data_IF_765969393579
#
_entry.id   IF_765969393579
#
_cell.length_a   1.000
_cell.length_b   1.000
_cell.length_c   1.000
_cell.angle_alpha   90.00
_cell.angle_beta   90.00
_cell.angle_gamma   90.00
#
_symmetry.space_group_name_H-M   'P 1'
#
loop_
_entity.id
_entity.type
_entity.pdbx_description
1 polymer ?
#
# COMPACT_ATOMS: atom_id res chain seq x y z
N UNK A 1 -65.29 -20.04 0.54
CA UNK A 1 -64.17 -20.95 1.39
C UNK A 1 -62.70 -21.32 0.24
N UNK A 2 -62.75 -21.35 -0.81
CA UNK A 2 -61.34 -21.51 -1.32
C UNK A 2 -60.54 -20.03 -1.35
N UNK A 3 -61.28 -18.78 -1.38
CA UNK A 3 -60.04 -17.73 -2.05
C UNK A 3 -59.38 -17.20 -0.55
N UNK A 4 -59.88 -17.76 0.71
CA UNK A 4 -58.65 -17.31 1.64
C UNK A 4 -57.76 -18.68 1.81
N UNK A 5 -57.77 -19.40 1.12
CA UNK A 5 -56.66 -20.21 1.20
C UNK A 5 -55.74 -20.32 0.47
N UNK A 6 -55.89 -19.74 -1.02
CA UNK A 6 -54.78 -19.03 -1.51
C UNK A 6 -54.09 -18.10 -0.99
N UNK A 7 -54.29 -16.74 -0.43
CA UNK A 7 -53.82 -15.74 -0.07
C UNK A 7 -53.29 -16.18 1.25
N UNK A 8 -53.23 -17.15 2.05
CA UNK A 8 -52.81 -17.64 3.33
C UNK A 8 -51.36 -18.48 2.72
N UNK A 9 -51.48 -19.35 1.35
CA UNK A 9 -50.32 -19.51 0.83
C UNK A 9 -49.36 -18.76 0.31
N UNK A 10 -49.63 -17.60 -0.20
CA UNK A 10 -48.87 -16.87 -0.98
C UNK A 10 -48.10 -16.15 -0.03
N UNK A 11 -48.95 -15.36 1.39
CA UNK A 11 -48.14 -15.18 2.85
C UNK A 11 -47.01 -15.73 2.72
N UNK A 12 -47.52 -17.05 2.83
CA UNK A 12 -46.41 -17.93 3.69
C UNK A 12 -45.20 -17.96 2.86
N UNK A 13 -45.25 -18.42 1.88
CA UNK A 13 -44.41 -18.63 0.50
C UNK A 13 -42.98 -17.15 0.43
N UNK A 14 -43.77 -15.67 0.53
CA UNK A 14 -43.29 -14.52 0.87
C UNK A 14 -42.15 -14.70 1.97
N UNK A 15 -42.72 -14.70 2.91
CA UNK A 15 -41.92 -15.21 4.28
C UNK A 15 -40.90 -16.31 4.24
N UNK A 16 -41.11 -17.22 3.83
CA UNK A 16 -39.84 -18.51 3.53
C UNK A 16 -39.14 -17.69 2.25
N UNK A 17 -39.36 -17.15 1.35
CA UNK A 17 -38.14 -16.02 0.37
C UNK A 17 -37.39 -15.45 1.35
N UNK A 18 -37.51 -14.58 2.10
CA UNK A 18 -37.13 -13.23 3.06
C UNK A 18 -36.55 -14.03 4.13
N UNK A 19 -36.22 -15.35 4.82
CA UNK A 19 -35.78 -15.62 5.13
C UNK A 19 -34.95 -16.84 5.12
N UNK A 20 -34.79 -16.91 3.57
CA UNK A 20 -33.45 -17.20 3.23
C UNK A 20 -31.76 -16.38 2.35
N UNK A 21 -33.10 -15.06 2.73
CA UNK A 21 -31.47 -14.15 2.00
C UNK A 21 -30.61 -13.70 3.07
N UNK A 22 -30.27 -14.46 4.86
CA UNK A 22 -29.74 -13.84 5.79
C UNK A 22 -28.73 -15.49 5.91
N UNK A 23 -28.09 -15.50 5.41
CA UNK A 23 -27.62 -16.35 5.16
C UNK A 23 -26.11 -16.26 5.24
N UNK A 24 -26.05 -16.01 6.76
CA UNK A 24 -24.67 -14.60 7.02
C UNK A 24 -23.50 -15.81 6.37
N UNK A 25 -22.72 -14.62 5.68
CA UNK A 25 -21.59 -14.21 4.71
C UNK A 25 -20.37 -14.71 6.11
N UNK A 26 -20.10 -16.08 6.20
CA UNK A 26 -19.31 -16.83 6.87
C UNK A 26 -18.28 -15.42 7.03
N UNK A 27 -17.75 -15.20 8.37
CA UNK A 27 -16.57 -14.16 8.67
C UNK A 27 -15.28 -14.57 7.77
N UNK A 28 -15.23 -13.84 7.17
CA UNK A 28 -13.76 -14.28 6.42
C UNK A 28 -12.76 -14.72 7.90
N UNK A 29 -12.31 -15.27 8.12
CA UNK A 29 -11.46 -15.29 9.38
C UNK A 29 -10.43 -14.65 8.51
N UNK A 30 -9.75 -13.82 9.53
CA UNK A 30 -8.22 -12.89 9.26
C UNK A 30 -7.20 -14.00 8.74
N UNK A 31 -7.06 -13.48 8.16
CA UNK A 31 -5.70 -14.78 7.17
C UNK A 31 -4.47 -14.01 7.69
N UNK A 32 -4.36 -14.65 8.58
CA UNK A 32 -2.51 -14.21 8.99
C UNK A 32 -1.32 -14.18 7.29
N UNK A 33 -0.66 -13.71 7.61
CA UNK A 33 -0.08 -13.22 6.13
C UNK A 33 1.17 -14.26 6.00
N UNK A 34 1.64 -15.08 4.73
CA UNK A 34 2.36 -15.68 4.70
C UNK A 34 4.09 -14.81 5.06
N UNK A 35 4.84 -15.12 5.90
CA UNK A 35 5.51 -14.98 5.66
C UNK A 35 7.31 -15.52 4.62
N UNK A 36 7.96 -14.26 4.05
CA UNK A 36 8.98 -14.73 3.26
C UNK A 36 10.33 -13.84 3.46
N UNK A 37 11.14 -15.07 3.77
CA UNK A 37 12.60 -13.97 3.65
C UNK A 37 13.60 -14.21 2.43
N UNK A 38 13.92 -13.45 1.84
CA UNK A 38 14.67 -13.55 0.15
C UNK A 38 15.73 -12.68 0.86
N UNK A 39 16.86 -12.75 -0.06
CA UNK A 39 18.24 -12.43 -0.44
C UNK A 39 18.46 -11.61 -1.61
N UNK A 40 18.52 -10.10 -1.46
CA UNK A 40 18.74 -9.56 -2.14
C UNK A 40 20.23 -8.66 -1.82
N UNK A 41 20.76 -8.98 -2.73
CA UNK A 41 22.74 -8.37 -2.56
C UNK A 41 23.40 -9.03 -1.50
N UNK A 42 23.11 -9.97 -0.86
CA UNK A 42 23.52 -10.64 0.22
C UNK A 42 22.60 -10.62 1.73
N UNK A 43 21.66 -9.44 1.83
CA UNK A 43 20.91 -9.07 2.94
C UNK A 43 19.62 -9.70 2.67
N UNK A 44 19.13 -10.20 3.64
CA UNK A 44 17.60 -11.09 3.80
C UNK A 44 16.49 -9.39 3.72
N UNK A 45 15.13 -10.28 3.19
CA UNK A 45 14.67 -9.08 3.06
C UNK A 45 13.24 -9.77 3.45
N UNK A 46 12.20 -9.33 4.47
CA UNK A 46 10.82 -9.98 4.91
C UNK A 46 10.09 -9.26 3.62
N UNK A 47 9.03 -10.03 3.36
CA UNK A 47 7.84 -9.94 2.43
C UNK A 47 6.57 -10.73 3.35
N UNK A 48 5.33 -9.89 3.31
CA UNK A 48 4.22 -10.40 3.70
C UNK A 48 3.41 -10.65 2.73
N UNK A 49 2.79 -11.94 2.40
CA UNK A 49 1.83 -12.24 1.70
C UNK A 49 0.61 -12.43 1.98
N UNK A 50 -1.05 -12.05 1.32
CA UNK A 50 -2.04 -12.43 1.36
C UNK A 50 -1.96 -12.37 -0.38
N UNK A 51 -2.77 -13.65 -0.24
CA UNK A 51 -2.93 -14.37 -1.53
C UNK A 51 -3.90 -15.56 -1.62
N UNK A 52 -4.92 -15.10 -2.61
CA UNK A 52 -6.07 -16.13 -2.53
C UNK A 52 -5.54 -17.69 -3.67
N UNK A 53 -5.92 -18.64 -3.48
CA UNK A 53 -5.47 -19.91 -4.37
C UNK A 53 -5.20 -19.94 -5.42
N UNK A 54 -5.68 -18.79 -6.36
CA UNK A 54 -5.46 -18.71 -8.02
C UNK A 54 -5.57 -17.10 -8.03
N UNK A 55 -4.49 -16.25 -7.50
CA UNK A 55 -4.39 -15.30 -8.13
C UNK A 55 -3.43 -14.96 -9.67
N UNK A 56 -4.21 -14.12 -10.48
CA UNK A 56 -3.54 -14.12 -11.68
C UNK A 56 -3.30 -12.24 -11.25
N UNK A 57 -3.42 -11.53 -11.21
CA UNK A 57 -2.58 -10.25 -10.17
C UNK A 57 -2.37 -10.40 -8.87
N UNK A 58 -0.98 -9.63 -9.59
CA UNK A 58 -0.01 -9.53 -8.22
C UNK A 58 0.16 -8.19 -7.78
N UNK A 59 0.32 -7.48 -6.64
CA UNK A 59 0.79 -6.08 -6.27
C UNK A 59 1.48 -6.30 -5.19
N UNK A 60 3.24 -5.85 -5.60
CA UNK A 60 4.02 -5.87 -4.62
C UNK A 60 3.36 -4.08 -3.71
N UNK A 61 3.56 -3.91 -2.30
CA UNK A 61 3.15 -2.62 -1.86
C UNK A 61 4.33 -2.58 -1.17
N UNK A 62 4.83 -1.02 -0.70
CA UNK A 62 6.04 -0.11 -0.18
C UNK A 62 5.37 0.74 0.39
N UNK A 63 5.65 0.55 2.00
CA UNK A 63 5.58 1.65 2.69
C UNK A 63 6.36 2.72 2.91
N UNK A 64 5.45 3.90 3.84
CA UNK A 64 6.15 4.74 4.10
C UNK A 64 7.38 5.13 4.87
N UNK A 65 7.77 6.29 5.22
CA UNK A 65 9.22 6.13 5.80
C UNK A 65 8.99 6.48 7.17
N UNK A 66 8.04 5.54 8.04
CA UNK A 66 8.28 5.49 9.68
C UNK A 66 7.93 4.26 9.92
N UNK A 67 7.24 3.73 9.57
CA UNK A 67 6.43 2.41 9.73
C UNK A 67 6.90 1.35 8.63
N UNK A 68 6.65 0.37 8.92
CA UNK A 68 6.47 -1.02 7.73
C UNK A 68 5.42 -1.28 7.61
N UNK A 69 5.48 -2.44 6.54
CA UNK A 69 4.12 -3.29 5.95
C UNK A 69 2.98 -3.48 6.73
N UNK A 70 3.65 -4.18 7.92
CA UNK A 70 2.25 -4.65 8.76
C UNK A 70 1.32 -3.76 8.95
N UNK A 71 1.90 -2.86 9.93
CA UNK A 71 0.69 -1.69 10.80
C UNK A 71 0.52 -1.01 9.36
N UNK A 72 1.14 -0.91 8.20
CA UNK A 72 0.38 0.33 7.25
C UNK A 72 -0.27 -0.18 6.30
N UNK A 73 -0.27 -1.73 6.04
CA UNK A 73 -0.77 -2.18 4.85
C UNK A 73 -1.42 -3.31 5.74
N UNK A 74 -1.40 -3.99 6.73
CA UNK A 74 -2.43 -5.01 6.91
C UNK A 74 -2.60 -4.73 8.91
N UNK A 75 -3.28 -3.87 8.99
CA UNK A 75 -3.52 -3.31 9.89
C UNK A 75 -5.69 -4.20 10.72
N UNK A 76 -4.75 -5.05 11.54
CA UNK A 76 -5.81 -5.53 12.32
C UNK A 76 -6.71 -4.98 13.47
N UNK A 77 -8.11 -4.87 13.02
CA UNK A 77 -8.75 -4.18 14.21
C UNK A 77 -9.87 -5.05 14.56
N UNK A 78 -10.18 -5.73 15.13
CA UNK A 78 -11.53 -6.48 15.49
C UNK A 78 -12.76 -5.52 15.33
N UNK A 79 -13.70 -6.29 14.03
CA UNK A 79 -14.80 -5.96 13.66
C UNK A 79 -14.90 -4.53 12.65
N UNK A 80 -13.43 -4.26 12.33
CA UNK A 80 -13.51 -2.92 11.59
C UNK A 80 -12.80 -3.31 10.78
N UNK A 81 -12.98 -3.17 8.98
CA UNK A 81 -12.27 -3.26 7.76
C UNK A 81 -10.91 -2.14 7.69
N UNK A 82 -9.87 -2.53 7.95
CA UNK A 82 -9.01 -1.78 8.30
C UNK A 82 -7.56 -2.06 7.37
N UNK A 83 -7.21 -3.80 6.95
CA UNK A 83 -6.19 -4.15 6.19
C UNK A 83 -6.16 -3.78 4.85
N UNK A 84 -5.16 -2.90 4.04
CA UNK A 84 -5.47 -3.23 2.66
C UNK A 84 -5.25 -4.58 1.90
N UNK A 85 -4.62 -4.99 2.39
CA UNK A 85 -4.12 -6.67 2.23
C UNK A 85 -5.31 -7.26 2.19
N UNK A 86 -6.54 -7.05 2.99
CA UNK A 86 -7.59 -7.79 3.15
C UNK A 86 -8.40 -7.23 2.28
N UNK A 87 -8.56 -6.11 1.89
CA UNK A 87 -9.66 -5.57 0.71
C UNK A 87 -8.73 -5.96 -0.44
N UNK A 88 -7.39 -6.37 -0.74
CA UNK A 88 -6.87 -7.14 -1.81
C UNK A 88 -7.53 -7.97 -2.14
N UNK A 89 -7.51 -9.03 -1.01
CA UNK A 89 -7.54 -10.64 -1.11
C UNK A 89 -9.32 -10.82 -0.91
N UNK A 90 -9.51 -9.65 -0.72
CA UNK A 90 -11.56 -10.04 -1.37
C UNK A 90 -11.92 -9.55 -2.93
N UNK A 91 -10.61 -8.78 -2.97
CA UNK A 91 -10.89 -8.61 -4.51
C UNK A 91 -9.89 -9.75 -5.29
N UNK A 92 -9.55 -10.69 -4.71
CA UNK A 92 -9.12 -11.61 -5.55
C UNK A 92 -7.30 -11.51 -6.29
N UNK A 93 -7.04 -10.54 -5.30
CA UNK A 93 -5.67 -9.80 -6.01
C UNK A 93 -4.83 -10.34 -4.98
N UNK A 94 -3.31 -11.07 -5.03
CA UNK A 94 -2.73 -11.49 -4.38
C UNK A 94 -1.65 -9.69 -3.76
N UNK A 95 -1.42 -9.85 -2.71
CA UNK A 95 -0.83 -8.69 -2.56
C UNK A 95 0.43 -9.10 -1.18
N UNK A 96 1.80 -8.11 -1.48
CA UNK A 96 2.74 -8.16 -0.94
C UNK A 96 3.26 -7.37 -0.48
N UNK A 97 3.55 -7.22 1.15
CA UNK A 97 4.20 -5.95 1.48
C UNK A 97 5.75 -6.23 1.69
N UNK A 98 6.51 -5.40 1.66
CA UNK A 98 7.91 -5.41 1.79
C UNK A 98 8.21 -4.66 2.86
N UNK A 99 8.88 -5.29 4.01
CA UNK A 99 9.92 -4.31 4.56
C UNK A 99 11.18 -3.84 4.37
N UNK A 100 11.15 -2.51 4.16
CA UNK A 100 12.56 -2.29 3.60
C UNK A 100 13.87 -2.46 4.94
N UNK A 101 14.54 -2.01 4.83
CA UNK A 101 15.65 -2.96 5.44
C UNK A 101 15.51 -1.51 6.52
N UNK A 102 15.79 -2.41 7.72
CA UNK A 102 15.57 -1.41 8.99
C UNK A 102 14.00 -1.73 9.75
N UNK A 103 13.00 -2.19 8.41
CA UNK A 103 11.89 -2.10 9.28
C UNK A 103 11.27 -3.14 9.77
N UNK A 104 10.21 -3.64 10.72
CA UNK A 104 9.79 -4.63 10.58
C UNK A 104 10.66 -6.09 10.92
N UNK A 105 9.85 -6.51 9.78
CA UNK A 105 11.01 -8.19 10.00
C UNK A 105 12.46 -8.17 9.28
N UNK A 106 12.75 -7.19 8.43
CA UNK A 106 13.98 -6.90 7.88
C UNK A 106 14.90 -6.13 8.95
N UNK A 107 16.20 -7.10 8.76
CA UNK A 107 17.27 -6.40 9.49
C UNK A 107 17.62 -5.22 9.25
N UNK A 108 18.11 -3.90 10.27
CA UNK A 108 19.62 -3.04 9.21
C UNK A 108 20.93 -4.03 8.85
N UNK A 109 21.12 -3.30 7.52
CA UNK A 109 22.66 -3.37 7.29
C UNK A 109 23.54 -3.05 8.21
N UNK A 110 24.89 -3.83 7.78
CA UNK A 110 26.10 -3.40 8.36
C UNK A 110 26.08 -1.29 9.04
N UNK A 111 26.14 -0.85 7.98
CA UNK A 111 25.85 0.96 7.60
C UNK A 111 25.04 1.31 8.71
N UNK A 112 23.81 0.93 9.45
CA UNK A 112 22.37 1.41 9.60
C UNK A 112 21.81 2.04 9.14
N UNK A 113 22.51 2.63 7.73
CA UNK A 113 21.24 4.05 7.51
C UNK A 113 20.57 2.96 6.06
N UNK A 114 19.76 3.42 5.77
CA UNK A 114 18.93 3.34 4.33
C UNK A 114 19.04 4.57 3.13
N UNK A 115 19.28 4.17 1.97
CA UNK A 115 19.15 5.12 1.13
C UNK A 115 18.37 5.21 -0.45
N UNK A 116 18.00 6.15 -1.01
CA UNK A 116 17.20 5.81 -1.76
C UNK A 116 17.24 5.22 -3.15
N UNK A 117 18.75 4.83 -3.48
CA UNK A 117 19.14 4.18 -4.33
C UNK A 117 19.41 2.51 -3.77
N UNK A 118 19.48 2.52 -2.62
CA UNK A 118 19.11 1.06 -1.89
C UNK A 118 18.15 0.39 -1.42
N UNK A 119 16.94 1.30 -1.07
CA UNK A 119 15.40 0.85 -1.01
C UNK A 119 15.13 0.26 -2.85
N UNK A 120 15.27 1.19 -3.35
CA UNK A 120 15.05 0.80 -4.97
C UNK A 120 15.57 -0.23 -5.37
N UNK A 121 16.75 -0.86 -5.50
CA UNK A 121 17.50 -2.07 -5.45
C UNK A 121 16.85 -3.04 -4.59
N UNK A 122 16.54 -2.73 -3.56
CA UNK A 122 15.76 -3.85 -2.28
C UNK A 122 14.26 -4.32 -3.22
N UNK A 123 13.57 -3.35 -3.67
CA UNK A 123 12.50 -3.18 -4.00
C UNK A 123 12.42 -4.07 -5.86
N UNK A 124 13.37 -3.73 -6.50
CA UNK A 124 13.60 -4.10 -7.71
C UNK A 124 14.24 -5.62 -7.61
N UNK A 125 14.84 -6.35 -6.50
CA UNK A 125 15.44 -7.56 -6.09
C UNK A 125 13.94 -8.58 -6.17
N UNK A 126 13.23 -8.03 -4.84
CA UNK A 126 11.80 -8.38 -4.75
C UNK A 126 10.67 -8.69 -5.89
N UNK A 127 11.05 -7.78 -6.78
CA UNK A 127 9.95 -7.49 -8.13
C UNK A 127 10.60 -8.94 -8.99
N UNK A 128 11.66 -9.07 -8.74
CA UNK A 128 12.41 -10.31 -9.63
C UNK A 128 12.01 -11.51 -8.81
N UNK A 129 12.46 -11.45 -7.76
CA UNK A 129 11.94 -12.80 -7.06
C UNK A 129 9.71 -13.08 -7.35
N UNK A 130 9.09 -11.90 -6.94
CA UNK A 130 8.01 -12.07 -7.57
C UNK A 130 7.69 -12.68 -8.81
N UNK A 131 8.64 -12.06 -9.83
CA UNK A 131 8.39 -12.63 -11.38
C UNK A 131 8.93 -14.04 -11.73
N UNK A 132 9.91 -14.41 -10.68
CA UNK A 132 10.50 -15.81 -10.54
C UNK A 132 9.49 -16.97 -10.02
N UNK A 133 8.11 -16.65 -9.60
CA UNK A 133 6.99 -17.93 -8.51
C UNK A 133 6.28 -17.60 -9.83
N UNK A 134 6.02 -17.02 -10.97
CA UNK A 134 5.06 -17.40 -12.16
C UNK A 134 5.61 -16.56 -13.14
N UNK A 135 6.94 -17.03 -14.09
CA UNK A 135 7.64 -16.71 -15.12
C UNK A 135 7.00 -16.39 -16.81
N UNK A 136 6.15 -17.19 -16.17
CA UNK A 136 4.95 -16.67 -17.61
C UNK A 136 3.62 -15.91 -17.53
N UNK A 137 3.30 -15.62 -15.89
CA UNK A 137 2.15 -14.76 -15.29
C UNK A 137 2.69 -13.28 -16.11
N UNK A 138 1.62 -12.29 -15.45
CA UNK A 138 1.74 -10.86 -15.71
C UNK A 138 2.81 -10.22 -15.06
N UNK A 139 3.75 -9.35 -14.69
CA UNK A 139 4.53 -8.59 -13.95
C UNK A 139 3.58 -8.32 -12.83
N UNK A 140 4.62 -8.31 -11.87
CA UNK A 140 3.15 -7.60 -10.62
C UNK A 140 3.40 -6.11 -10.93
N UNK A 141 1.77 -5.54 -10.60
CA UNK A 141 1.54 -4.00 -9.81
C UNK A 141 2.61 -3.39 -9.03
N UNK A 142 3.30 -2.42 -8.95
CA UNK A 142 3.97 -1.61 -8.01
C UNK A 142 3.26 -0.48 -7.09
N UNK A 143 2.90 -0.70 -6.13
CA UNK A 143 1.98 0.38 -5.12
C UNK A 143 3.09 0.86 -4.29
N UNK A 144 2.97 2.13 -3.96
CA UNK A 144 3.79 3.44 -3.17
C UNK A 144 2.93 3.99 -2.40
N UNK A 145 3.30 4.29 -1.12
CA UNK A 145 2.80 4.95 -0.18
C UNK A 145 3.94 5.87 0.28
N UNK A 146 3.80 7.69 0.18
CA UNK A 146 4.55 8.61 0.47
C UNK A 146 5.98 8.29 -0.13
N UNK A 147 7.02 7.90 1.06
CA UNK A 147 8.36 7.56 0.87
C UNK A 147 8.41 6.65 -0.36
N UNK A 148 7.46 5.55 0.01
CA UNK A 148 7.28 4.08 -0.81
C UNK A 148 6.96 4.37 -2.43
N UNK A 149 6.18 5.68 -2.51
CA UNK A 149 5.78 6.28 -3.83
C UNK A 149 7.17 6.63 -4.74
N UNK A 150 8.08 7.09 -3.52
CA UNK A 150 9.41 8.14 -4.49
C UNK A 150 10.33 6.68 -4.51
N UNK A 151 10.17 5.83 -3.94
CA UNK A 151 10.82 4.50 -4.24
C UNK A 151 10.06 3.79 -5.36
N UNK A 152 9.10 3.56 -5.47
CA UNK A 152 8.20 2.88 -6.57
C UNK A 152 8.46 3.50 -7.84
N UNK A 153 8.27 5.09 -8.34
CA UNK A 153 9.52 5.99 -9.10
C UNK A 153 9.86 4.92 -9.35
N UNK A 154 11.18 5.14 -8.53
CA UNK A 154 12.65 5.10 -8.71
C UNK A 154 12.48 3.60 -9.83
N UNK A 155 11.84 3.23 -9.38
CA UNK A 155 11.74 1.50 -9.71
C UNK A 155 11.31 1.30 -10.93
N UNK A 156 10.28 2.05 -11.30
CA UNK A 156 9.35 2.58 -12.69
C UNK A 156 10.42 2.96 -13.52
N UNK A 157 11.23 3.59 -13.04
CA UNK A 157 12.46 4.67 -14.08
C UNK A 157 12.95 3.61 -14.48
N UNK A 158 13.58 2.69 -13.49
CA UNK A 158 15.24 2.28 -14.00
C UNK A 158 14.76 0.88 -14.29
N UNK A 159 13.54 0.00 -13.88
CA UNK A 159 13.59 -1.63 -14.35
C UNK A 159 11.73 -1.50 -14.36
N UNK A 160 12.17 -0.58 -15.67
CA UNK A 160 10.13 -0.76 -16.66
C UNK A 160 9.64 -2.63 -16.77
N UNK A 161 10.79 -2.98 -16.90
CA UNK A 161 10.18 -4.58 -17.54
C UNK A 161 9.99 -4.97 -15.78
N UNK A 162 9.68 -4.79 -14.80
CA UNK A 162 9.51 -5.48 -13.43
C UNK A 162 8.16 -5.84 -13.30
N UNK A 163 7.74 -4.45 -13.60
CA UNK A 163 6.13 -4.08 -13.39
C UNK A 163 5.12 -3.88 -14.26
N UNK A 164 4.08 -4.53 -14.32
CA UNK A 164 2.44 -4.27 -15.26
C UNK A 164 1.90 -2.74 -15.19
N UNK A 165 2.51 -2.14 -14.23
CA UNK A 165 1.87 -0.59 -13.81
C UNK A 165 2.16 -0.06 -12.48
N UNK A 166 2.14 1.26 -12.25
CA UNK A 166 2.94 2.25 -11.09
C UNK A 166 1.59 2.73 -10.36
N UNK A 167 1.26 2.36 -9.21
CA UNK A 167 0.30 3.20 -8.25
C UNK A 167 0.87 4.23 -7.01
N UNK A 168 1.25 5.47 -7.63
CA UNK A 168 1.53 6.14 -6.64
C UNK A 168 0.40 6.88 -5.49
N UNK A 169 0.51 7.11 -4.32
CA UNK A 169 -0.47 7.44 -3.65
C UNK A 169 0.65 8.22 -2.61
N UNK A 170 0.10 9.37 -2.02
CA UNK A 170 0.56 10.70 -1.24
C UNK A 170 2.15 10.60 -1.34
N UNK A 171 2.09 11.35 -2.76
CA UNK A 171 3.51 11.43 -3.31
C UNK A 171 3.40 12.47 -2.73
N UNK A 172 5.07 13.03 -1.73
CA UNK A 172 5.06 13.84 -0.85
C UNK A 172 6.41 14.56 -1.76
N UNK A 173 6.73 14.65 -2.85
CA UNK A 173 7.57 16.08 -3.49
C UNK A 173 7.69 16.14 -4.88
N UNK A 174 7.81 17.76 -5.16
CA UNK A 174 7.79 18.00 -6.64
C UNK A 174 9.59 17.35 -7.42
N UNK A 175 8.95 16.78 -8.88
CA UNK A 175 9.43 16.26 -9.42
C UNK A 175 10.73 17.36 -9.57
N UNK A 176 12.56 16.68 -9.65
CA UNK A 176 13.34 17.92 -9.82
C UNK A 176 13.31 18.76 -8.91
N UNK A 177 13.05 18.77 -7.49
CA UNK A 177 13.43 19.39 -5.93
C UNK A 177 14.60 19.08 -5.95
N UNK A 178 15.88 20.28 -5.74
CA UNK A 178 17.08 20.33 -5.04
C UNK A 178 16.96 19.64 -3.67
N UNK A 179 17.74 18.51 -3.23
CA UNK A 179 17.70 18.54 -1.78
C UNK A 179 19.35 19.08 -1.72
N UNK A 180 19.80 19.44 -0.36
CA UNK A 180 21.18 19.34 -0.20
C UNK A 180 21.03 18.20 0.17
N UNK A 181 22.32 17.98 0.44
CA UNK A 181 22.65 16.48 1.24
C UNK A 181 23.16 16.87 2.39
N UNK A 182 22.44 15.87 3.21
CA UNK A 182 21.89 15.92 4.60
C UNK A 182 23.63 16.03 5.34
N UNK A 183 23.86 17.13 6.25
CA UNK A 183 25.07 17.11 7.43
C UNK A 183 25.18 15.37 7.34
N UNK A 184 26.02 15.22 7.06
CA UNK A 184 26.64 14.03 7.40
C UNK A 184 26.97 13.25 9.04
N UNK A 185 25.91 12.90 9.53
CA UNK A 185 26.67 12.34 10.88
C UNK A 185 27.35 10.93 11.00
N UNK A 186 27.66 10.66 11.27
CA UNK A 186 29.18 9.56 11.38
C UNK A 186 28.46 7.82 11.51
N UNK A 187 27.13 8.38 12.48
CA UNK A 187 26.57 7.55 12.93
C UNK A 187 25.10 7.20 12.98
N UNK A 188 23.76 6.77 12.35
CA UNK A 188 22.96 6.59 12.42
C UNK A 188 22.67 6.98 13.89
N UNK A 189 21.57 8.15 14.42
CA UNK A 189 20.47 8.75 15.55
C UNK A 189 20.05 7.63 15.84
N UNK A 190 19.65 6.59 15.47
CA UNK A 190 18.83 5.65 16.33
C UNK A 190 17.72 6.20 16.91
N UNK A 191 16.66 7.22 16.55
CA UNK A 191 16.09 7.80 17.69
C UNK A 191 14.49 6.95 17.60
N UNK A 192 14.51 6.67 18.54
CA UNK A 192 12.96 5.78 19.13
C UNK A 192 11.76 6.46 18.44
N UNK A 193 11.31 5.65 17.87
CA UNK A 193 9.47 5.74 17.57
C UNK A 193 8.92 5.98 18.76
N UNK A 194 7.65 7.04 18.74
CA UNK A 194 6.78 7.44 19.49
C UNK A 194 4.93 7.23 19.64
N UNK A 195 4.23 7.18 20.40
CA UNK A 195 2.80 6.65 20.38
C UNK A 195 2.65 8.46 19.23
N UNK A 196 3.30 9.13 20.03
CA UNK A 196 3.05 10.80 19.19
C UNK A 196 3.00 10.93 17.51
N UNK A 197 4.14 10.07 17.17
CA UNK A 197 4.62 9.81 16.05
C UNK A 197 3.74 8.90 14.98
N UNK A 198 3.05 7.83 15.93
CA UNK A 198 2.30 6.89 14.83
C UNK A 198 0.61 7.51 14.54
N UNK A 199 0.78 8.30 15.49
CA UNK A 199 -1.33 9.05 15.78
C UNK A 199 -1.24 9.96 14.57
N UNK A 200 -0.28 10.81 14.47
CA UNK A 200 -0.03 11.90 13.44
C UNK A 200 -0.03 11.10 11.99
N UNK A 201 -0.10 9.91 11.93
CA UNK A 201 -0.38 9.56 10.33
C UNK A 201 -1.95 9.88 10.11
N UNK A 202 -3.01 10.25 11.26
CA UNK A 202 -4.38 10.17 11.03
C UNK A 202 -4.43 11.75 11.36
N UNK A 203 -4.90 12.49 9.95
CA UNK A 203 -4.86 13.45 10.23
C UNK A 203 -6.67 14.51 10.38
N UNK A 204 -7.14 13.94 9.80
CA UNK A 204 -8.71 14.19 9.17
C UNK A 204 -9.61 13.59 10.64
N UNK A 205 -9.99 14.63 11.28
CA UNK A 205 -10.89 14.09 12.55
C UNK A 205 -11.94 12.91 12.19
N UNK A 206 -12.39 11.84 12.61
CA UNK A 206 -13.73 10.73 12.21
C UNK A 206 -13.40 10.29 11.00
N UNK A 207 -11.81 10.41 10.16
CA UNK A 207 -11.85 9.71 9.25
C UNK A 207 -11.64 7.89 9.72
N UNK A 208 -11.46 7.48 11.04
CA UNK A 208 -10.46 6.44 11.20
C UNK A 208 -11.54 6.36 12.86
N UNK A 209 -11.54 5.01 12.86
CA UNK A 209 -11.87 5.51 14.83
C UNK A 209 -10.87 5.18 15.73
N UNK A 210 -11.10 5.94 17.34
CA UNK A 210 -10.29 6.15 17.83
C UNK A 210 -9.49 4.53 17.97
N UNK A 211 -10.49 3.54 18.46
CA UNK A 211 -10.04 2.07 18.70
C UNK A 211 -8.46 1.37 17.15
N UNK A 212 -9.28 1.70 15.96
CA UNK A 212 -7.98 1.40 15.09
C UNK A 212 -7.03 2.35 15.00
N UNK A 213 -6.51 3.74 15.01
CA UNK A 213 -5.81 4.47 15.94
C UNK A 213 -4.73 3.80 16.96
N UNK A 214 -5.55 3.31 18.14
CA UNK A 214 -4.70 2.72 18.99
C UNK A 214 -4.10 1.53 18.92
N UNK A 215 -4.56 0.83 17.97
CA UNK A 215 -4.40 -0.54 17.49
C UNK A 215 -3.14 -0.23 16.79
N UNK A 216 -3.39 0.72 15.45
CA UNK A 216 -2.03 1.15 14.97
C UNK A 216 -0.92 1.68 15.65
N UNK A 217 -0.97 2.57 16.57
CA UNK A 217 0.03 2.74 17.49
C UNK A 217 0.75 1.49 18.55
N UNK A 218 -0.07 0.67 18.99
CA UNK A 218 0.60 -0.71 19.17
C UNK A 218 1.44 -1.31 18.21
N UNK A 219 0.81 -1.66 17.07
CA UNK A 219 1.44 -2.38 16.16
C UNK A 219 2.35 -1.90 15.13
N UNK A 220 2.73 -0.54 15.56
CA UNK A 220 3.38 0.27 14.78
C UNK A 220 4.70 0.64 15.74
N UNK A 221 4.32 0.47 16.67
CA UNK A 221 5.99 0.65 18.13
C UNK A 221 6.49 -0.80 18.22
N UNK A 222 5.26 -1.97 17.91
CA UNK A 222 5.79 -3.27 18.14
C UNK A 222 6.42 -3.50 17.50
N UNK A 223 6.25 -3.25 15.41
CA UNK A 223 7.17 -3.42 14.49
C UNK A 223 8.38 -2.79 14.47
N UNK A 224 8.24 -1.15 14.30
CA UNK A 224 9.15 -0.41 14.63
C UNK A 224 9.39 0.37 15.45
N UNK A 225 10.42 -0.34 16.59
CA UNK A 225 10.60 0.34 18.03
C UNK A 225 11.46 1.75 18.10
N UNK A 226 12.65 1.22 17.09
CA UNK A 226 13.38 2.55 16.43
C UNK A 226 12.99 3.03 15.18
N UNK A 227 13.16 4.15 14.56
CA UNK A 227 13.56 5.05 13.86
C UNK A 227 14.13 4.49 12.79
N UNK A 228 13.87 4.05 11.56
CA UNK A 228 15.40 3.84 10.59
C UNK A 228 15.71 4.82 10.28
N UNK A 229 16.83 5.10 9.79
CA UNK A 229 17.59 6.70 9.89
C UNK A 229 18.02 6.23 8.11
N UNK A 230 17.67 7.41 7.36
CA UNK A 230 17.44 7.73 6.06
C UNK A 230 18.95 8.73 6.02
N UNK A 231 19.32 8.25 4.89
CA UNK A 231 20.41 9.49 4.13
C UNK A 231 20.79 9.56 2.85
N UNK A 232 21.59 10.31 2.64
CA UNK A 232 21.88 10.59 0.64
C UNK A 232 20.58 10.76 0.58
N UNK A 233 19.54 11.51 0.87
CA UNK A 233 18.76 12.37 0.25
C UNK A 233 18.61 12.94 -1.22
N UNK A 234 19.80 13.77 -1.56
CA UNK A 234 20.20 14.11 -2.40
C UNK A 234 20.20 13.29 -3.54
N UNK A 235 20.21 11.92 -3.44
CA UNK A 235 19.66 10.63 -4.73
C UNK A 235 18.00 10.68 -4.96
N UNK A 236 17.17 11.60 -4.44
CA UNK A 236 15.75 12.12 -4.69
C UNK A 236 16.14 12.34 -6.06
N UNK A 237 17.31 13.40 -6.43
CA UNK A 237 17.01 14.58 -7.17
C UNK A 237 17.05 13.67 -8.60
N UNK A 238 17.55 11.82 -8.34
CA UNK A 238 17.37 11.23 -9.83
C UNK A 238 15.35 10.93 -10.36
N UNK A 239 14.96 11.85 -9.29
CA UNK A 239 13.43 11.21 -9.58
C UNK A 239 12.55 12.79 -10.85
N UNK A 240 12.11 11.67 -12.03
CA UNK A 240 12.09 12.14 -13.15
C UNK A 240 11.15 11.63 -13.61
N UNK A 241 9.41 12.19 -13.62
CA UNK A 241 8.60 11.55 -14.09
C UNK A 241 8.30 11.63 -15.59
N UNK A 242 9.11 12.15 -16.72
CA UNK A 242 9.49 12.42 -17.97
C UNK A 242 10.02 11.13 -18.46
N UNK A 243 10.86 10.32 -17.40
CA UNK A 243 11.13 8.70 -17.82
C UNK A 243 10.72 7.40 -16.79
N UNK A 244 8.81 8.10 -16.44
CA UNK A 244 8.12 7.18 -16.20
C UNK A 244 7.18 6.59 -17.27
N UNK A 245 7.46 5.44 -18.08
CA UNK A 245 6.69 4.91 -19.07
C UNK A 245 5.83 3.75 -19.29
N UNK A 246 5.59 3.48 -17.66
CA UNK A 246 4.66 1.99 -17.48
C UNK A 246 3.35 2.81 -17.10
N UNK A 247 2.32 2.14 -17.13
CA UNK A 247 0.82 2.37 -17.24
C UNK A 247 0.86 3.45 -15.55
N UNK A 248 -0.26 4.61 -15.37
CA UNK A 248 0.38 4.73 -13.76
C UNK A 248 -1.00 5.46 -13.28
N UNK A 249 -0.88 4.33 -12.21
CA UNK A 249 -2.15 5.15 -11.29
C UNK A 249 -1.81 6.26 -10.39
N UNK A 250 -2.60 7.81 -10.06
CA UNK A 250 -2.26 8.53 -8.97
C UNK A 250 -3.45 8.65 -8.08
N UNK A 251 -2.64 8.63 -6.82
CA UNK A 251 -4.00 8.25 -6.39
C UNK A 251 -3.94 9.45 -5.21
N UNK A 252 -4.59 10.23 -4.78
CA UNK A 252 -4.45 11.55 -4.20
C UNK A 252 -5.70 11.73 -3.14
N UNK A 253 -5.73 11.83 -1.73
CA UNK A 253 -6.69 12.24 -0.93
C UNK A 253 -6.72 13.46 -0.50
N UNK A 254 -8.18 14.16 -0.72
CA UNK A 254 -8.33 14.89 -0.68
C UNK A 254 -7.90 16.05 0.78
N UNK A 255 -7.56 15.53 1.42
CA UNK A 255 -7.17 16.13 2.95
C UNK A 255 -5.72 16.05 3.08
N UNK A 256 -5.05 15.21 2.33
CA UNK A 256 -3.24 14.98 2.48
C UNK A 256 -2.42 16.18 2.69
N UNK A 257 -1.99 16.51 3.63
CA UNK A 257 -1.49 17.94 3.59
C UNK A 257 -0.01 17.98 3.29
N UNK A 258 0.69 16.68 2.79
CA UNK A 258 1.77 15.99 2.44
C UNK A 258 1.97 16.15 1.03
N UNK A 259 0.76 15.95 0.07
CA UNK A 259 -0.14 15.62 -1.17
C UNK A 259 -0.46 16.42 -1.97
N UNK A 260 0.34 17.92 -2.25
CA UNK A 260 -0.45 18.93 -2.83
C UNK A 260 -0.51 18.67 -3.79
N UNK A 261 -2.22 19.12 -4.35
CA UNK A 261 -2.63 19.08 -5.66
C UNK A 261 -1.50 19.67 -6.78
N UNK A 262 -0.91 20.80 -6.42
CA UNK A 262 0.06 21.19 -7.80
C UNK A 262 1.48 20.36 -7.92
N UNK A 263 1.82 19.32 -6.68
CA UNK A 263 2.72 18.85 -6.97
C UNK A 263 2.43 17.45 -7.64
N UNK A 264 1.06 17.27 -7.30
CA UNK A 264 0.87 16.03 -8.36
C UNK A 264 0.00 15.97 -9.87
N UNK A 265 0.03 17.46 -9.70
CA UNK A 265 -0.81 18.50 -11.06
C UNK A 265 0.64 18.17 -11.97
N UNK A 266 1.80 18.46 -11.55
CA UNK A 266 2.92 18.76 -12.18
C UNK A 266 3.60 16.88 -12.43
N UNK A 267 3.52 16.16 -11.48
CA UNK A 267 4.11 14.99 -11.74
C UNK A 267 3.37 14.16 -12.73
N UNK A 268 1.85 14.50 -12.65
CA UNK A 268 0.93 13.48 -13.30
C UNK A 268 0.85 14.32 -14.97
N UNK A 269 1.31 15.57 -15.23
CA UNK A 269 2.01 15.91 -16.38
C UNK A 269 2.89 15.58 -16.97
N UNK A 270 4.03 15.31 -16.33
CA UNK A 270 5.53 14.80 -16.83
C UNK A 270 4.99 13.24 -16.94
N UNK A 271 4.55 12.76 -16.75
CA UNK A 271 4.47 11.11 -16.90
C UNK A 271 4.59 10.72 -18.05
N UNK A 272 5.66 10.15 -19.23
CA UNK A 272 5.41 10.08 -20.44
C UNK A 272 4.85 8.08 -20.82
N UNK A 273 3.37 8.24 -20.28
CA UNK A 273 2.81 7.38 -20.60
C UNK A 273 1.18 7.30 -21.23
N UNK A 274 0.46 7.14 -21.96
CA UNK A 274 -0.55 7.71 -22.32
C UNK A 274 -1.61 6.93 -21.65
N UNK A 275 -1.60 5.91 -20.91
CA UNK A 275 -1.73 5.27 -19.86
C UNK A 275 -1.95 5.62 -18.46
N UNK A 276 -2.27 6.50 -18.28
CA UNK A 276 -2.27 7.64 -16.75
C UNK A 276 -3.69 7.75 -16.83
N UNK A 277 -4.10 7.72 -15.05
CA UNK A 277 -5.07 7.97 -14.45
C UNK A 277 -4.77 8.54 -12.90
N UNK A 278 -5.47 9.86 -13.05
CA UNK A 278 -5.34 11.09 -11.52
C UNK A 278 -6.69 10.88 -11.21
N UNK A 279 -6.72 10.11 -9.95
CA UNK A 279 -7.75 9.93 -8.73
C UNK A 279 -8.01 11.09 -7.53
N UNK A 280 -8.69 11.80 -6.92
CA UNK A 280 -8.81 12.41 -5.57
C UNK A 280 -9.48 11.27 -5.00
N UNK A 281 -9.27 11.30 -3.73
CA UNK A 281 -10.34 9.85 -3.13
C UNK A 281 -10.92 11.39 -1.70
N UNK A 282 -12.24 11.03 -1.78
CA UNK A 282 -13.29 12.38 -1.11
C UNK A 282 -13.39 11.68 0.73
N UNK A 283 -12.74 12.83 1.25
CA UNK A 283 -12.74 12.45 3.13
C UNK A 283 -11.63 11.44 3.64
N UNK A 284 -10.40 11.56 3.15
CA UNK A 284 -9.43 10.59 3.48
C UNK A 284 -8.17 11.88 3.54
N UNK A 285 -7.65 11.47 4.10
CA UNK A 285 -5.84 11.85 4.37
C UNK A 285 -4.91 11.11 3.99
N UNK A 286 -3.63 11.44 4.42
CA UNK A 286 -2.61 10.81 4.18
C UNK A 286 -2.53 8.82 4.08
N UNK A 287 -3.34 8.94 5.09
CA UNK A 287 -4.43 6.57 5.58
C UNK A 287 -5.06 6.51 4.90
N UNK A 288 -5.37 7.12 4.02
CA UNK A 288 -6.99 7.00 2.96
C UNK A 288 -7.29 5.80 2.97
N UNK A 289 -6.39 4.49 2.79
CA UNK A 289 -6.40 3.39 2.33
C UNK A 289 -6.98 2.04 3.40
N UNK A 290 -6.80 2.88 4.64
CA UNK A 290 -7.54 2.26 5.94
C UNK A 290 -8.18 3.22 7.05
N UNK A 291 -8.69 4.32 6.31
CA UNK A 291 -9.99 5.49 6.31
C UNK A 291 -11.14 4.94 6.15
N UNK A 292 -12.35 5.56 6.47
CA UNK A 292 -13.38 5.74 5.93
C UNK A 292 -13.30 5.42 4.74
N UNK A 293 -12.98 5.90 3.32
CA UNK A 293 -13.08 6.32 1.93
C UNK A 293 -12.39 5.01 1.51
N UNK A 294 -11.52 3.99 2.18
CA UNK A 294 -11.07 2.58 1.89
C UNK A 294 -11.68 2.16 0.74
N UNK A 295 -12.73 2.02 0.51
CA UNK A 295 -13.28 0.65 0.17
C UNK A 295 -13.60 1.39 -1.37
N UNK A 296 -13.34 3.04 -1.34
CA UNK A 296 -13.28 3.78 -3.07
C UNK A 296 -11.71 3.84 -3.17
N UNK A 297 -10.90 3.57 -1.91
CA UNK A 297 -9.44 3.27 -2.95
C UNK A 297 -9.33 2.35 -3.30
N UNK A 298 -10.06 1.30 -2.75
CA UNK A 298 -9.49 0.00 -3.51
C UNK A 298 -10.39 -0.48 -4.47
N UNK A 299 -11.23 0.39 -4.86
CA UNK A 299 -12.02 0.02 -6.11
C UNK A 299 -10.78 0.80 -7.34
N UNK A 300 -10.64 2.25 -6.97
CA UNK A 300 -9.92 2.63 -7.80
C UNK A 300 -8.35 1.73 -8.31
N UNK A 301 -7.67 1.39 -7.35
CA UNK A 301 -6.68 0.13 -7.62
C UNK A 301 -7.17 -0.97 -8.46
N UNK A 302 -7.84 -1.58 -7.64
CA UNK A 302 -8.59 -3.11 -8.52
C UNK A 302 -8.78 -2.40 -10.00
N UNK A 303 -9.69 -1.65 -10.30
CA UNK A 303 -10.05 -1.06 -11.90
C UNK A 303 -8.76 -0.91 -12.33
N UNK A 304 -8.07 0.10 -12.01
CA UNK A 304 -6.72 -0.09 -12.62
C UNK A 304 -5.97 -1.44 -13.04
N UNK A 305 -5.99 -2.19 -12.07
CA UNK A 305 -4.89 -3.48 -12.28
C UNK A 305 -6.21 -4.72 -12.60
N UNK A 306 -7.12 -4.27 -13.49
CA UNK A 306 -7.98 -5.18 -14.15
C UNK A 306 -8.06 -4.98 -15.59
N UNK A 307 -7.02 -4.00 -15.94
CA UNK A 307 -6.79 -3.72 -17.23
C UNK A 307 -6.73 -4.72 -18.24
N UNK A 308 -7.07 -4.46 -19.35
CA UNK A 308 -6.42 -5.27 -20.35
C UNK A 308 -5.23 -4.87 -20.75
N UNK A 309 -4.28 -5.10 -21.39
CA UNK A 309 -2.99 -4.90 -21.55
C UNK A 309 -2.83 -3.81 -23.19
#
# INVERSE_FOLDING_TARGET
MRARALQALQLALVWLIAAAAQAAVPGTAEAEPRAHDITVDGHPIRIWEKSPTAARTRVLLVHGRTWSSRPDFDLQVPGEERSLMDGLLALGIASYGVDLRGYGGTPRDASGWLTPDRAAADVAGVLEWLTSLDSEGPRPYLFGWSYGAMVAQLVAQRRPDLVSGLILFGYPVRPGIDRDPEEASDAPPRQANTARAARSDFLLPDAISERAIEAFVEAALAADPVRVDWRRLDQWQALDAATVRVPTLLLEAYHDPLALDDVHQELFGRLDTDDKTWVVIPGGDHAAFMERPRTHFLRHMHTFMQREP
#
